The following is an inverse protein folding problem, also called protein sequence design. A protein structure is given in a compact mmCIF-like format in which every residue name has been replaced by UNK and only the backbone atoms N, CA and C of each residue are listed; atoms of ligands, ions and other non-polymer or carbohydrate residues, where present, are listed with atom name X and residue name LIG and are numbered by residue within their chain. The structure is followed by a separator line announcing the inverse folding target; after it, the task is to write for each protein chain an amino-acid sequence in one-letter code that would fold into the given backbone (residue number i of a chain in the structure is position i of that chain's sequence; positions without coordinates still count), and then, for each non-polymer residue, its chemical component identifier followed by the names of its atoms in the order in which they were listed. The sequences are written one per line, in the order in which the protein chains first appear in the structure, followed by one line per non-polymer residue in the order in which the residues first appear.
data_IF_012847697580
#
_entry.id   IF_012847697580
#
_cell.length_a   1.000
_cell.length_b   1.000
_cell.length_c   1.000
_cell.angle_alpha   90.00
_cell.angle_beta   90.00
_cell.angle_gamma   90.00
#
_symmetry.space_group_name_H-M   'P 1'
#
loop_
_entity.id
_entity.type
_entity.pdbx_description
1 polymer ?
#
# COMPACT_ATOMS: atom_id res chain seq x y z
N UNK A 1 -39.08 40.23 -26.54
CA UNK A 1 -38.47 40.24 -26.40
C UNK A 1 -37.41 39.75 -25.22
N UNK A 2 -38.28 38.65 -24.15
CA UNK A 2 -38.03 38.43 -22.70
C UNK A 2 -37.98 37.15 -22.75
N UNK A 3 -38.44 36.52 -23.71
CA UNK A 3 -38.82 34.49 -23.50
C UNK A 3 -37.56 34.25 -24.15
N UNK A 4 -36.47 34.02 -24.56
CA UNK A 4 -35.28 33.48 -25.49
C UNK A 4 -34.03 33.67 -24.73
N UNK A 5 -34.15 33.63 -23.34
CA UNK A 5 -32.49 34.05 -22.55
C UNK A 5 -32.60 33.26 -21.58
N UNK A 6 -34.13 31.51 -21.74
CA UNK A 6 -33.80 30.68 -20.49
C UNK A 6 -33.39 29.50 -21.22
N UNK A 7 -33.64 29.07 -22.12
CA UNK A 7 -33.21 28.08 -22.55
C UNK A 7 -31.59 28.06 -23.23
N UNK A 8 -30.46 28.92 -22.55
CA UNK A 8 -29.34 29.03 -22.92
C UNK A 8 -28.06 28.14 -21.93
N UNK A 9 -29.19 28.77 -20.61
CA UNK A 9 -28.46 28.24 -19.67
C UNK A 9 -29.10 26.85 -19.02
N UNK A 10 -29.35 25.83 -19.33
CA UNK A 10 -29.92 24.53 -19.59
C UNK A 10 -28.73 23.55 -20.37
N UNK A 11 -27.82 24.18 -21.35
CA UNK A 11 -26.95 23.43 -22.20
C UNK A 11 -25.56 23.28 -21.50
N UNK A 12 -24.94 24.63 -20.56
CA UNK A 12 -23.85 24.37 -20.20
C UNK A 12 -24.05 23.86 -19.19
N UNK A 13 -24.67 23.12 -18.20
CA UNK A 13 -24.65 22.35 -17.22
C UNK A 13 -24.22 21.05 -17.42
N UNK A 14 -24.46 20.43 -18.53
CA UNK A 14 -24.24 18.53 -18.84
C UNK A 14 -23.04 18.19 -19.16
N UNK A 15 -22.06 19.44 -19.25
CA UNK A 15 -20.71 19.04 -19.93
C UNK A 15 -19.73 18.61 -18.79
N UNK A 16 -20.20 18.68 -17.35
CA UNK A 16 -19.36 17.81 -16.40
C UNK A 16 -19.87 16.56 -16.55
N UNK A 17 -19.64 15.70 -17.50
CA UNK A 17 -19.52 14.43 -17.51
C UNK A 17 -18.39 14.08 -16.67
N UNK A 18 -19.15 13.20 -15.48
CA UNK A 18 -18.87 12.11 -14.63
C UNK A 18 -17.56 11.60 -15.92
N UNK A 19 -16.11 11.79 -15.53
CA UNK A 19 -15.35 10.93 -15.90
C UNK A 19 -14.90 10.33 -14.91
N UNK A 20 -15.96 9.53 -15.03
CA UNK A 20 -15.13 8.11 -14.40
C UNK A 20 -13.90 7.89 -14.79
N UNK A 21 -12.68 8.07 -13.39
CA UNK A 21 -11.53 8.75 -13.99
C UNK A 21 -10.53 8.02 -15.01
N UNK A 22 -10.74 8.34 -16.21
CA UNK A 22 -9.98 7.69 -16.94
C UNK A 22 -8.89 7.79 -17.41
N UNK A 23 -7.80 6.59 -17.14
CA UNK A 23 -6.45 6.19 -17.00
C UNK A 23 -6.28 5.52 -18.09
N UNK A 24 -6.32 6.33 -19.35
CA UNK A 24 -5.78 6.35 -21.01
C UNK A 24 -4.98 5.80 -21.01
N UNK A 25 -3.62 5.82 -20.23
CA UNK A 25 -2.48 4.98 -20.37
C UNK A 25 -2.44 3.73 -19.42
N UNK A 26 -3.37 3.45 -18.71
CA UNK A 26 -3.76 2.25 -17.75
C UNK A 26 -2.65 0.95 -17.89
N UNK A 27 -3.07 0.86 -19.15
CA UNK A 27 -2.30 -0.63 -19.88
C UNK A 27 -0.85 -0.56 -19.94
N UNK A 28 -0.41 0.66 -20.14
CA UNK A 28 0.96 1.05 -20.60
C UNK A 28 1.48 1.03 -19.00
N UNK A 29 1.12 1.52 -17.93
CA UNK A 29 1.44 1.71 -16.68
C UNK A 29 1.85 0.19 -16.42
N UNK A 30 0.25 -0.77 -16.42
CA UNK A 30 0.50 -2.07 -15.97
C UNK A 30 2.12 -2.75 -16.14
N UNK A 31 2.14 -2.93 -17.71
CA UNK A 31 3.02 -3.05 -18.42
C UNK A 31 4.56 -2.90 -17.69
N UNK A 32 4.25 -1.59 -17.64
CA UNK A 32 5.54 -0.97 -16.64
C UNK A 32 5.77 -1.23 -15.85
N UNK A 33 4.95 -1.20 -14.46
CA UNK A 33 5.19 -2.07 -13.52
C UNK A 33 5.28 -3.26 -13.58
N UNK A 34 4.60 -4.25 -14.34
CA UNK A 34 5.13 -5.91 -14.31
C UNK A 34 6.42 -6.16 -14.58
N UNK A 35 6.75 -5.18 -15.63
CA UNK A 35 8.17 -5.54 -16.57
C UNK A 35 9.52 -5.11 -15.35
N UNK A 36 9.21 -4.06 -14.40
CA UNK A 36 9.90 -3.60 -13.44
C UNK A 36 10.12 -4.62 -11.93
N UNK A 37 8.89 -5.08 -11.98
CA UNK A 37 8.97 -6.53 -10.42
C UNK A 37 9.73 -7.25 -11.07
N UNK A 38 9.67 -7.85 -12.07
CA UNK A 38 10.46 -9.06 -13.12
C UNK A 38 11.64 -8.72 -12.86
N UNK A 39 12.19 -7.46 -13.30
CA UNK A 39 13.75 -7.00 -12.99
C UNK A 39 14.03 -6.54 -12.21
N UNK A 40 13.16 -5.81 -10.90
CA UNK A 40 13.71 -5.59 -9.63
C UNK A 40 14.10 -7.33 -9.15
N UNK A 41 13.37 -8.38 -8.72
CA UNK A 41 13.47 -9.84 -8.60
C UNK A 41 14.90 -10.37 -9.23
N UNK A 42 15.76 -9.61 -9.78
CA UNK A 42 16.89 -10.57 -10.98
C UNK A 42 17.93 -9.19 -10.39
N UNK A 43 18.09 -8.42 -9.54
CA UNK A 43 18.30 -7.18 -9.55
C UNK A 43 18.76 -6.21 -10.94
N UNK A 44 17.88 -5.95 -11.99
CA UNK A 44 18.37 -5.48 -13.47
C UNK A 44 18.60 -3.80 -13.18
N UNK A 45 20.08 -3.75 -13.39
CA UNK A 45 20.34 -2.37 -13.58
C UNK A 45 19.16 -1.04 -14.47
N UNK A 46 19.33 -1.85 -15.23
CA UNK A 46 19.01 -1.37 -16.82
C UNK A 46 17.30 -1.22 -16.78
N UNK A 47 16.66 -2.07 -15.97
CA UNK A 47 15.05 -2.13 -15.59
C UNK A 47 14.89 -0.95 -14.44
N UNK A 48 16.07 -0.79 -13.66
CA UNK A 48 16.13 0.41 -12.77
C UNK A 48 15.73 1.61 -12.99
N UNK A 49 17.15 2.06 -14.18
CA UNK A 49 17.49 2.86 -14.40
C UNK A 49 16.54 3.30 -15.37
N UNK A 50 15.04 2.82 -16.23
CA UNK A 50 14.61 3.47 -17.23
C UNK A 50 13.26 3.57 -16.20
N UNK A 51 12.71 3.07 -15.11
CA UNK A 51 11.36 3.19 -14.47
C UNK A 51 12.06 3.89 -13.10
N UNK A 52 12.67 4.72 -12.49
CA UNK A 52 13.11 5.48 -12.00
C UNK A 52 13.11 7.12 -12.38
N UNK A 53 12.78 7.77 -12.29
CA UNK A 53 12.99 9.46 -12.70
C UNK A 53 14.12 9.89 -11.84
N UNK A 54 14.88 10.30 -12.24
CA UNK A 54 16.19 11.01 -11.39
C UNK A 54 15.91 11.98 -10.68
N UNK A 55 14.87 12.24 -10.15
CA UNK A 55 14.17 13.33 -9.12
C UNK A 55 13.23 12.02 -8.31
N UNK A 56 13.60 11.13 -8.60
CA UNK A 56 12.84 9.98 -7.37
C UNK A 56 13.00 10.10 -5.82
N UNK A 57 11.67 10.22 -5.22
CA UNK A 57 11.60 10.12 -3.84
C UNK A 57 11.08 8.74 -3.27
N UNK A 58 12.13 8.04 -2.78
CA UNK A 58 11.32 7.28 -2.25
C UNK A 58 11.52 6.75 -0.80
N UNK A 59 10.05 6.17 -0.20
CA UNK A 59 10.26 6.13 0.99
C UNK A 59 9.92 4.12 1.08
N UNK A 60 11.33 4.09 1.40
CA UNK A 60 11.04 2.37 1.90
C UNK A 60 10.64 1.46 2.85
N UNK A 61 9.70 1.00 2.98
CA UNK A 61 8.39 0.41 4.32
C UNK A 61 9.31 0.47 5.63
N UNK A 62 10.94 0.60 5.79
CA UNK A 62 11.79 0.94 6.86
C UNK A 62 11.35 2.54 7.88
N UNK A 63 11.05 3.31 6.63
CA UNK A 63 10.35 4.61 7.09
C UNK A 63 12.07 5.78 6.45
N UNK A 64 13.10 4.98 6.05
CA UNK A 64 13.93 5.52 4.91
C UNK A 64 13.57 5.79 3.85
N UNK A 65 14.15 7.08 3.30
CA UNK A 65 14.11 7.90 2.17
C UNK A 65 15.27 7.88 1.40
N UNK A 66 14.84 7.40 -0.18
CA UNK A 66 16.17 6.97 -0.98
C UNK A 66 16.57 7.84 -2.25
N UNK A 67 17.33 7.87 -3.12
CA UNK A 67 17.06 8.29 -4.48
C UNK A 67 17.71 7.43 -5.52
N UNK A 68 17.47 7.63 -6.35
CA UNK A 68 17.77 6.87 -7.72
C UNK A 68 19.28 6.67 -7.54
N UNK A 69 20.03 7.36 -7.60
CA UNK A 69 21.50 7.53 -7.55
C UNK A 69 21.80 6.54 -6.35
N UNK A 70 21.54 6.46 -5.42
CA UNK A 70 21.65 5.23 -4.52
C UNK A 70 21.00 4.22 -4.86
N UNK A 71 19.87 3.72 -4.87
CA UNK A 71 19.43 2.68 -6.08
C UNK A 71 20.67 1.92 -6.75
N UNK A 72 20.54 3.22 -7.64
CA UNK A 72 22.07 2.24 -8.93
C UNK A 72 23.37 2.27 -8.08
N UNK A 73 23.70 2.84 -7.38
CA UNK A 73 25.13 2.87 -6.85
C UNK A 73 24.93 1.28 -5.93
N UNK A 74 23.66 0.63 -5.45
CA UNK A 74 23.38 -0.65 -5.03
C UNK A 74 23.53 -1.29 -5.74
N UNK A 75 23.19 -1.09 -6.85
CA UNK A 75 22.88 -2.03 -8.04
C UNK A 75 24.09 -2.20 -9.15
N UNK A 76 25.55 -1.44 -8.69
CA UNK A 76 26.45 -1.07 -9.19
C UNK A 76 27.71 -2.72 -8.91
N UNK A 77 27.55 -2.68 -7.60
CA UNK A 77 27.92 -3.87 -6.60
C UNK A 77 27.04 -5.22 -6.99
N UNK A 78 28.39 -6.04 -7.59
CA UNK A 78 27.92 -7.55 -8.15
C UNK A 78 27.74 -7.86 -7.14
N UNK A 79 26.19 -8.08 -6.93
CA UNK A 79 26.02 -9.54 -6.25
C UNK A 79 26.15 -11.01 -6.44
N UNK A 80 27.13 -11.76 -4.92
CA UNK A 80 27.70 -12.88 -5.65
C UNK A 80 26.16 -13.69 -6.46
N UNK A 81 27.42 -14.44 -7.11
CA UNK A 81 26.39 -14.75 -8.28
C UNK A 81 25.52 -16.07 -7.55
N UNK A 82 24.23 -16.59 -8.10
CA UNK A 82 23.58 -17.45 -6.75
C UNK A 82 23.53 -19.12 -7.12
N UNK A 83 24.06 -19.77 -6.17
CA UNK A 83 24.29 -20.82 -5.74
C UNK A 83 23.11 -21.75 -6.05
N UNK A 84 23.36 -22.74 -6.45
CA UNK A 84 22.34 -24.15 -6.64
C UNK A 84 21.75 -23.97 -5.05
N UNK A 85 20.60 -24.32 -4.64
CA UNK A 85 19.55 -23.98 -3.80
C UNK A 85 19.41 -22.65 -2.57
N UNK A 86 20.43 -21.46 -3.23
CA UNK A 86 19.47 -20.05 -3.17
C UNK A 86 17.85 -19.69 -3.03
N UNK A 87 17.85 -19.13 -2.09
CA UNK A 87 16.37 -18.87 -2.11
C UNK A 87 15.86 -18.20 -3.08
N UNK A 88 14.94 -18.46 -4.56
CA UNK A 88 14.67 -17.30 -5.38
C UNK A 88 13.16 -16.65 -5.03
N UNK A 89 13.25 -15.61 -4.85
CA UNK A 89 12.26 -14.48 -4.32
C UNK A 89 11.78 -13.87 -6.41
N UNK A 90 10.63 -14.06 -6.20
CA UNK A 90 9.28 -13.47 -7.59
C UNK A 90 8.43 -12.56 -6.99
N UNK A 91 8.70 -11.32 -7.30
CA UNK A 91 8.11 -10.08 -6.86
C UNK A 91 6.20 -10.06 -8.48
N UNK A 92 5.32 -9.79 -7.87
CA UNK A 92 4.69 -9.69 -8.66
C UNK A 92 3.09 -9.13 -7.94
N UNK A 93 2.46 -7.62 -8.99
CA UNK A 93 1.09 -7.19 -8.65
C UNK A 93 0.11 -7.63 -8.44
N UNK A 94 -0.38 -7.42 -7.31
CA UNK A 94 -2.11 -7.66 -7.03
C UNK A 94 -3.04 -6.10 -7.15
N UNK A 95 -4.45 -6.64 -7.39
CA UNK A 95 -5.45 -5.11 -7.18
C UNK A 95 -4.33 -3.90 -7.11
N UNK A 96 -4.10 -3.83 -8.62
CA UNK A 96 -3.98 -2.54 -9.27
C UNK A 96 -4.86 -2.12 -9.56
N UNK A 97 -4.76 -0.45 -9.41
CA UNK A 97 -5.15 1.08 -9.37
C UNK A 97 -4.88 1.83 -9.56
N UNK A 98 -5.07 2.70 -11.02
CA UNK A 98 -4.31 3.28 -11.63
C UNK A 98 -5.63 4.80 -11.97
N UNK A 99 -4.56 5.86 -11.12
CA UNK A 99 -5.42 7.04 -11.49
C UNK A 99 -4.78 7.93 -12.06
N UNK A 100 -5.12 8.50 -13.48
CA UNK A 100 -4.33 9.45 -14.42
C UNK A 100 -5.08 11.13 -14.64
N UNK A 101 -4.32 11.99 -14.53
CA UNK A 101 -4.21 13.12 -14.42
C UNK A 101 -3.46 13.85 -15.78
N UNK A 102 -3.73 13.73 -16.60
CA UNK A 102 -3.07 14.13 -18.18
C UNK A 102 -2.14 13.20 -18.15
N UNK A 103 -0.92 13.92 -17.80
CA UNK A 103 0.85 14.06 -17.66
C UNK A 103 1.59 12.92 -16.76
N UNK A 104 0.57 13.08 -15.45
CA UNK A 104 0.60 12.36 -13.90
C UNK A 104 0.04 11.10 -13.77
N UNK A 105 0.36 10.27 -13.63
CA UNK A 105 -0.59 9.14 -12.66
C UNK A 105 -0.55 8.68 -11.47
N UNK A 106 -1.34 8.23 -10.83
CA UNK A 106 -0.97 7.39 -9.22
C UNK A 106 -0.68 5.98 -9.64
N UNK A 107 -0.16 5.08 -8.84
CA UNK A 107 -0.20 3.77 -9.41
C UNK A 107 -0.34 3.06 -7.97
N UNK A 108 -1.38 2.75 -7.42
CA UNK A 108 -1.65 1.83 -6.03
C UNK A 108 -1.65 0.30 -6.85
N UNK A 109 -1.10 -0.61 -5.73
CA UNK A 109 -1.02 -2.16 -5.60
C UNK A 109 -0.39 -2.36 -4.57
N UNK A 110 -1.00 -3.92 -4.51
CA UNK A 110 -0.37 -5.33 -3.12
C UNK A 110 0.82 -5.21 -3.98
N UNK A 111 2.13 -5.39 -3.82
CA UNK A 111 3.45 -6.20 -4.04
C UNK A 111 3.41 -7.47 -3.19
N UNK A 112 2.85 -8.55 -4.24
CA UNK A 112 3.42 -10.47 -3.51
C UNK A 112 4.53 -10.16 -3.61
N UNK A 113 5.37 -10.56 -2.59
CA UNK A 113 7.15 -11.28 -2.83
C UNK A 113 6.89 -12.75 -2.33
N UNK A 114 6.75 -13.81 -3.21
CA UNK A 114 7.36 -15.14 -3.38
C UNK A 114 8.38 -15.56 -3.54
N UNK A 115 9.02 -16.26 -2.14
CA UNK A 115 10.13 -16.70 -1.37
C UNK A 115 10.47 -18.41 -2.07
N UNK A 116 10.66 -19.24 -3.26
CA UNK A 116 10.99 -20.45 -3.26
C UNK A 116 12.68 -20.85 -2.61
N UNK A 117 12.21 -21.75 -1.41
CA UNK A 117 13.97 -22.17 -0.78
C UNK A 117 14.00 -23.58 -1.59
N UNK A 118 15.40 -23.83 -1.33
CA UNK A 118 16.10 -25.08 -1.53
C UNK A 118 14.92 -26.54 -1.68
N UNK A 119 14.15 -27.20 -0.45
CA UNK A 119 13.42 -27.39 -0.14
C UNK A 119 12.24 -27.58 -0.67
N UNK A 120 12.02 -26.98 -2.17
CA UNK A 120 10.27 -26.18 -2.52
C UNK A 120 9.52 -25.59 -1.96
N UNK A 121 10.23 -25.06 -0.09
CA UNK A 121 9.11 -24.37 0.73
C UNK A 121 8.80 -23.31 0.35
N UNK A 122 7.49 -22.69 -0.09
CA UNK A 122 7.20 -21.17 -0.14
C UNK A 122 6.86 -20.48 1.26
N UNK A 123 7.64 -19.14 0.85
CA UNK A 123 7.44 -18.03 1.33
C UNK A 123 6.71 -16.73 0.99
N UNK A 124 5.77 -16.32 1.54
CA UNK A 124 5.07 -15.05 0.80
C UNK A 124 5.37 -14.06 1.91
N UNK A 125 5.50 -12.44 1.16
CA UNK A 125 5.53 -11.27 2.15
C UNK A 125 4.76 -10.83 1.06
N UNK A 126 3.42 -9.59 1.62
CA UNK A 126 3.01 -8.52 1.10
C UNK A 126 3.11 -7.25 1.07
N UNK A 127 3.08 -6.35 0.46
CA UNK A 127 3.41 -4.28 0.67
C UNK A 127 2.20 -4.16 -0.12
N UNK A 128 1.68 -3.18 0.40
CA UNK A 128 1.04 -1.89 -0.53
C UNK A 128 1.55 -0.66 -0.99
N UNK A 129 2.17 -0.70 -2.12
CA UNK A 129 2.70 0.22 -3.18
C UNK A 129 1.88 1.41 -3.28
N UNK A 130 2.33 2.42 -3.46
CA UNK A 130 2.18 3.57 -4.52
C UNK A 130 3.02 4.69 -4.76
N UNK A 131 3.00 4.49 -6.56
CA UNK A 131 3.96 4.92 -7.22
C UNK A 131 3.34 6.51 -7.83
N UNK A 132 4.09 7.58 -7.98
CA UNK A 132 3.43 8.54 -8.67
C UNK A 132 4.33 8.70 -9.91
N UNK A 133 3.86 8.76 -10.89
CA UNK A 133 4.45 8.49 -11.90
C UNK A 133 4.41 10.39 -13.11
N UNK A 134 5.30 10.32 -13.84
CA UNK A 134 5.04 11.74 -14.66
C UNK A 134 5.62 11.36 -16.13
N UNK A 135 4.92 11.40 -16.72
CA UNK A 135 5.49 11.17 -18.20
C UNK A 135 5.99 13.07 -18.87
N UNK A 136 7.55 12.84 -19.20
CA UNK A 136 8.11 13.38 -19.75
C UNK A 136 8.34 12.85 -20.84
N UNK A 137 8.38 14.43 -22.02
CA UNK A 137 8.55 13.23 -23.72
C UNK A 137 8.02 12.10 -24.01
N UNK A 138 7.02 11.77 -23.75
CA UNK A 138 5.94 10.75 -24.22
C UNK A 138 6.68 9.48 -22.88
N UNK A 139 7.62 9.94 -22.36
CA UNK A 139 8.14 8.37 -21.29
C UNK A 139 7.79 8.65 -19.84
N UNK A 140 6.75 7.32 -19.57
CA UNK A 140 6.36 7.58 -18.12
C UNK A 140 7.65 7.06 -17.24
N UNK A 141 7.89 7.88 -16.25
CA UNK A 141 9.02 7.77 -15.09
C UNK A 141 8.30 7.94 -13.57
N UNK A 142 8.59 6.83 -12.12
CA UNK A 142 7.99 7.20 -11.13
C UNK A 142 9.06 8.38 -10.52
N UNK A 143 8.56 9.50 -10.00
CA UNK A 143 8.89 10.27 -8.95
C UNK A 143 8.59 10.15 -7.93
N UNK A 144 7.78 9.36 -7.98
CA UNK A 144 7.39 9.20 -6.20
C UNK A 144 7.41 7.76 -5.49
N UNK A 145 7.59 7.28 -5.01
CA UNK A 145 6.88 5.87 -4.38
C UNK A 145 7.06 5.51 -3.08
N UNK A 146 6.47 4.69 -2.52
CA UNK A 146 6.43 4.25 -0.56
C UNK A 146 5.64 3.10 -0.84
N UNK A 147 5.92 2.20 0.14
CA UNK A 147 5.98 0.56 0.31
C UNK A 147 5.56 0.64 1.80
N UNK A 148 4.41 0.47 2.17
CA UNK A 148 4.40 -0.20 3.57
C UNK A 148 3.95 -1.67 3.66
N UNK A 149 4.50 -2.02 4.81
CA UNK A 149 4.30 -3.55 5.42
C UNK A 149 3.02 -3.96 5.46
N UNK A 150 2.26 -5.11 4.55
CA UNK A 150 1.19 -5.51 5.26
C UNK A 150 1.56 -6.91 6.38
N UNK A 151 1.28 -6.69 7.56
CA UNK A 151 1.14 -7.28 8.14
C UNK A 151 0.80 -9.13 8.30
N UNK A 152 1.54 -10.53 8.24
CA UNK A 152 1.01 -11.31 8.13
C UNK A 152 -0.03 -11.11 9.20
N UNK A 153 -1.07 -11.92 9.22
CA UNK A 153 -2.57 -11.94 9.45
C UNK A 153 -2.37 -13.16 10.84
N UNK A 154 -2.47 -12.21 12.40
CA UNK A 154 -2.09 -13.11 13.01
C UNK A 154 -3.28 -14.19 13.01
N UNK A 155 -2.77 -15.61 13.32
CA UNK A 155 -3.84 -16.51 13.32
C UNK A 155 -4.92 -16.17 14.66
N UNK A 156 -4.85 -15.35 15.49
CA UNK A 156 -5.76 -14.87 16.55
C UNK A 156 -6.27 -13.73 15.96
N UNK A 157 -6.19 -13.04 15.38
CA UNK A 157 -6.60 -11.26 15.03
C UNK A 157 -7.52 -11.67 14.00
N UNK A 158 -8.61 -12.79 13.92
CA UNK A 158 -9.49 -12.58 13.23
C UNK A 158 -10.95 -12.36 13.58
N UNK A 159 -11.18 -10.81 13.56
CA UNK A 159 -12.38 -9.71 13.83
C UNK A 159 -12.62 -9.20 12.00
N UNK A 160 -12.93 -10.46 11.99
CA UNK A 160 -13.44 -9.91 10.30
C UNK A 160 -14.79 -9.44 10.48
N UNK A 161 -14.98 -8.28 9.89
CA UNK A 161 -16.14 -7.75 9.71
C UNK A 161 -17.26 -8.24 8.66
N UNK A 162 -16.74 -9.15 8.50
CA UNK A 162 -18.07 -9.45 7.14
C UNK A 162 -18.80 -10.52 7.44
N UNK A 163 -19.10 -10.76 9.06
CA UNK A 163 -20.01 -11.68 9.30
C UNK A 163 -21.27 -11.12 9.75
N UNK A 164 -20.95 -9.59 10.01
CA UNK A 164 -22.06 -8.64 10.40
C UNK A 164 -23.11 -8.41 9.84
N UNK A 165 -23.95 -9.29 8.50
CA UNK A 165 -25.23 -9.25 8.10
C UNK A 165 -25.59 -10.25 7.67
N UNK A 166 -26.35 -10.62 8.99
CA UNK A 166 -27.61 -11.47 8.91
C UNK A 166 -27.99 -11.47 10.49
N UNK A 167 -29.30 -11.29 11.03
CA UNK A 167 -30.16 -11.41 11.95
C UNK A 167 -29.99 -9.66 12.85
N UNK A 168 -30.84 -8.83 12.59
CA UNK A 168 -31.23 -7.90 13.32
C UNK A 168 -32.31 -8.88 14.62
N UNK A 169 -31.08 -8.61 15.86
CA UNK A 169 -31.80 -9.14 17.27
C UNK A 169 -31.89 -7.98 18.45
N UNK A 170 -32.71 -7.86 18.45
CA UNK A 170 -33.07 -7.00 19.65
C UNK A 170 -31.33 -6.63 20.66
N UNK A 171 -30.49 -5.58 20.49
CA UNK A 171 -29.70 -5.36 21.23
C UNK A 171 -30.15 -5.45 23.00
N UNK A 172 -30.14 -6.46 23.63
CA UNK A 172 -29.41 -6.23 25.32
C UNK A 172 -27.78 -6.61 25.86
N UNK A 173 -27.33 -5.31 26.02
CA UNK A 173 -25.87 -5.70 26.48
C UNK A 173 -25.70 -6.37 27.61
N UNK A 174 -24.82 -7.56 27.67
CA UNK A 174 -24.42 -8.38 28.66
C UNK A 174 -23.51 -7.32 29.13
N UNK A 175 -23.76 -6.98 30.57
CA UNK A 175 -22.93 -6.17 31.89
C UNK A 175 -21.56 -7.05 31.88
N UNK A 176 -20.68 -6.13 31.91
CA UNK A 176 -18.91 -7.05 31.73
C UNK A 176 -18.73 -7.24 33.30
N UNK A 177 -18.43 -8.53 33.42
CA UNK A 177 -18.40 -9.31 34.59
C UNK A 177 -16.84 -8.97 34.52
N UNK A 178 -16.04 -8.06 35.77
CA UNK A 178 -15.50 -8.17 36.29
C UNK A 178 -14.60 -9.33 37.39
N UNK A 179 -13.08 -9.25 36.17
CA UNK A 179 -12.01 -10.24 36.42
C UNK A 179 -10.77 -9.61 36.42
N UNK A 180 -10.90 -9.02 37.71
CA UNK A 180 -9.32 -8.60 38.00
C UNK A 180 -8.44 -9.41 37.61
N UNK A 181 -7.66 -9.53 36.59
CA UNK A 181 -6.09 -10.16 36.42
C UNK A 181 -5.22 -9.23 36.50
N UNK A 182 -4.39 -9.14 37.10
CA UNK A 182 -3.23 -8.39 37.59
C UNK A 182 -2.52 -7.65 36.70
N UNK A 183 -3.16 -6.73 35.36
CA UNK A 183 -2.05 -6.31 34.49
C UNK A 183 -1.66 -4.40 35.55
N UNK A 184 -0.52 -4.44 34.99
CA UNK A 184 0.39 -3.40 35.50
C UNK A 184 -0.46 -2.18 33.81
N UNK A 185 -1.25 -1.06 34.72
CA UNK A 185 -1.93 0.04 33.68
C UNK A 185 -1.22 1.00 33.53
N UNK A 186 -0.48 1.76 32.53
CA UNK A 186 0.35 3.15 32.39
C UNK A 186 -0.85 3.99 32.23
N UNK A 187 -0.86 5.02 32.47
CA UNK A 187 -1.00 6.33 31.78
C UNK A 187 -1.06 7.12 30.62
N UNK A 188 -1.76 7.41 29.55
CA UNK A 188 -1.11 7.80 28.51
C UNK A 188 -0.99 9.56 28.35
N UNK A 189 -0.16 10.07 27.82
CA UNK A 189 -0.01 11.08 27.41
C UNK A 189 -1.09 12.05 27.16
N UNK A 190 -2.20 11.40 26.14
CA UNK A 190 -3.62 11.76 26.44
C UNK A 190 -4.33 11.66 27.94
N UNK A 191 -4.01 11.65 28.80
CA UNK A 191 -5.17 11.21 29.87
C UNK A 191 -5.67 10.15 30.71
N UNK A 192 -5.50 8.91 29.12
CA UNK A 192 -6.66 7.78 29.50
C UNK A 192 -5.39 6.58 29.67
N UNK A 193 -5.88 5.47 30.88
CA UNK A 193 -4.69 4.37 30.82
C UNK A 193 -4.69 2.91 29.54
N UNK A 194 -4.34 2.59 29.76
CA UNK A 194 -3.74 1.48 28.59
C UNK A 194 -2.66 0.20 29.20
N UNK A 195 -2.57 -0.97 28.83
CA UNK A 195 -1.87 -1.46 28.99
C UNK A 195 -0.82 -2.06 27.94
N UNK A 196 0.22 -2.84 28.54
CA UNK A 196 0.79 -3.29 26.66
C UNK A 196 0.52 -4.74 26.66
N UNK A 197 0.04 -5.21 25.88
CA UNK A 197 -0.27 -6.60 25.51
C UNK A 197 1.24 -7.50 25.19
N UNK A 198 1.02 -9.08 24.95
CA UNK A 198 2.01 -9.24 24.82
C UNK A 198 3.04 -9.49 23.48
N UNK A 199 2.31 -8.44 22.44
CA UNK A 199 2.87 -8.07 21.18
C UNK A 199 3.82 -6.49 21.63
N UNK A 200 3.54 -6.21 22.81
CA UNK A 200 4.07 -4.99 22.88
C UNK A 200 3.21 -3.69 22.69
N UNK A 201 2.19 -4.05 21.99
CA UNK A 201 1.31 -2.79 21.49
C UNK A 201 0.46 -2.34 22.47
N UNK A 202 -0.28 -1.10 22.26
CA UNK A 202 -0.96 -0.10 23.72
C UNK A 202 -2.15 -0.58 23.56
N UNK A 203 -3.15 -0.80 24.35
CA UNK A 203 -4.53 -1.51 24.42
C UNK A 203 -4.92 -0.57 25.64
N UNK A 204 -6.12 0.73 25.08
CA UNK A 204 -6.77 1.51 26.10
C UNK A 204 -7.55 0.97 26.88
N UNK A 205 -7.97 1.34 28.21
CA UNK A 205 -8.84 0.81 29.15
C UNK A 205 -9.78 1.94 29.74
N UNK A 206 -10.76 1.88 30.70
CA UNK A 206 -11.51 2.39 30.75
C UNK A 206 -10.98 3.30 32.23
N UNK A 207 -11.65 4.71 32.04
CA UNK A 207 -10.54 5.79 33.06
C UNK A 207 -10.49 4.64 34.74
N UNK A 208 -11.70 4.31 34.84
CA UNK A 208 -11.63 3.51 36.14
C UNK A 208 -10.15 2.42 36.37
N UNK A 209 -9.37 2.64 35.50
CA UNK A 209 -8.37 1.55 35.70
C UNK A 209 -6.84 2.84 35.71
N UNK A 210 -7.44 4.02 35.65
CA UNK A 210 -6.22 5.07 35.78
C UNK A 210 -5.96 5.51 37.34
N UNK A 211 -5.98 4.33 38.26
CA UNK A 211 -5.32 4.51 39.98
C UNK A 211 -4.29 5.09 39.80
#
# INVERSE_FOLDING_TARGET
MKRYLSTFALVLAAAFSIHAQAAPDAAELTRMLNEFLAGAGRNDAAVHDRFWADDLIYTRSAGVRTTKEEIMKGLKVPAPAPKPGDPVTVYTAEDIKIQQYGNAAVVAFRLVSTTTKADGTKTTGNNLNTGTFIKRNGKWQVVAWQSTIVPKADPTSSTDPKAATSTAATLISPKPTTSTSGRNYQKGPRGGCYYLNSSGSKVYVDHKFCS
#
